data_IF_824560378979
#
_entry.id   IF_824560378979
#
_cell.length_a   1.000
_cell.length_b   1.000
_cell.length_c   1.000
_cell.angle_alpha   90.00
_cell.angle_beta   90.00
_cell.angle_gamma   90.00
#
_symmetry.space_group_name_H-M   'P 1'
#
loop_
_entity.id
_entity.type
_entity.pdbx_description
1 polymer ?
#
# COMPACT_ATOMS: atom_id res chain seq x y z
N UNK A 1 -9.23 -1.44 -14.75
CA UNK A 1 -8.77 -0.86 -13.76
C UNK A 1 -8.29 -1.65 -12.65
N UNK A 2 -7.02 -1.58 -12.25
CA UNK A 2 -6.65 -2.71 -10.78
C UNK A 2 -6.98 -1.53 -9.85
N UNK A 3 -8.24 -1.99 -9.09
CA UNK A 3 -8.43 -1.50 -7.69
C UNK A 3 -8.13 -2.12 -6.55
N UNK A 4 -6.86 -1.54 -6.12
CA UNK A 4 -5.68 -1.89 -5.07
C UNK A 4 -6.54 -2.36 -4.03
N UNK A 5 -8.16 -2.20 -3.50
CA UNK A 5 -8.62 -2.25 -1.96
C UNK A 5 -8.99 -3.67 -2.45
N UNK A 6 -9.09 -4.65 -3.29
CA UNK A 6 -9.78 -5.85 -3.72
C UNK A 6 -8.64 -6.64 -3.90
N UNK A 7 -7.84 -6.69 -4.10
CA UNK A 7 -6.54 -7.24 -4.34
C UNK A 7 -5.92 -8.13 -3.42
N UNK A 8 -5.93 -9.02 -2.72
CA UNK A 8 -6.10 -9.71 -2.02
C UNK A 8 -4.09 -10.25 -1.86
N UNK A 9 -3.45 -10.68 -0.86
CA UNK A 9 -2.04 -10.98 -0.73
C UNK A 9 -1.71 -12.18 -1.24
N UNK A 10 -0.49 -11.74 -2.16
CA UNK A 10 0.56 -13.24 -2.20
C UNK A 10 0.77 -13.06 -3.79
N UNK A 11 1.21 -14.04 -4.49
CA UNK A 11 1.52 -13.73 -5.77
C UNK A 11 1.42 -12.74 -6.93
N UNK A 12 0.01 -12.50 -7.22
CA UNK A 12 -0.52 -11.65 -8.33
C UNK A 12 -0.48 -9.74 -7.46
N UNK A 13 -0.45 -9.51 -6.49
CA UNK A 13 -0.35 -8.22 -6.14
C UNK A 13 1.15 -8.12 -5.40
N UNK A 14 2.00 -9.02 -5.30
CA UNK A 14 3.53 -8.66 -5.39
C UNK A 14 4.31 -8.27 -6.46
N UNK A 15 3.77 -9.15 -7.52
CA UNK A 15 4.00 -8.76 -9.00
C UNK A 15 3.37 -7.53 -9.59
N UNK A 16 2.24 -6.87 -8.94
CA UNK A 16 2.07 -5.78 -9.26
C UNK A 16 2.97 -4.93 -8.75
N UNK A 17 3.39 -5.14 -7.33
CA UNK A 17 4.08 -4.06 -6.28
C UNK A 17 5.82 -3.76 -7.15
N UNK A 18 6.24 -5.42 -7.75
CA UNK A 18 7.76 -5.93 -8.43
C UNK A 18 7.45 -4.15 -9.88
N UNK A 19 6.29 -4.75 -10.55
CA UNK A 19 6.09 -3.77 -11.93
C UNK A 19 6.00 -2.41 -11.38
N UNK A 20 5.22 -2.06 -10.61
CA UNK A 20 4.05 -0.61 -10.64
C UNK A 20 5.71 0.62 -9.56
N UNK A 21 5.74 -0.18 -8.16
CA UNK A 21 6.44 0.58 -7.39
C UNK A 21 7.65 0.11 -7.36
N UNK A 22 8.51 -0.77 -7.27
CA UNK A 22 9.74 -1.07 -7.54
C UNK A 22 10.18 -0.85 -8.91
N UNK A 23 9.61 -1.09 -10.05
CA UNK A 23 10.06 -1.25 -11.37
C UNK A 23 10.70 -2.13 -11.91
N UNK A 24 10.41 -3.40 -11.20
CA UNK A 24 10.97 -4.50 -11.44
C UNK A 24 9.91 -5.26 -12.91
N UNK A 25 10.50 -6.05 -13.70
CA UNK A 25 9.64 -7.22 -14.13
C UNK A 25 9.14 -8.17 -13.62
N UNK A 26 8.35 -8.83 -13.74
CA UNK A 26 7.32 -9.85 -13.17
C UNK A 26 7.90 -11.04 -13.99
N UNK A 27 9.09 -11.33 -14.46
CA UNK A 27 9.29 -12.57 -14.87
C UNK A 27 11.11 -13.27 -13.81
N UNK A 28 10.48 -12.37 -12.84
CA UNK A 28 12.22 -13.13 -11.68
C UNK A 28 11.50 -13.68 -10.21
N UNK A 29 12.28 -14.01 -9.50
CA UNK A 29 11.95 -14.51 -8.13
C UNK A 29 11.38 -13.49 -7.08
N UNK A 30 10.18 -12.82 -7.79
CA UNK A 30 9.35 -11.31 -6.85
C UNK A 30 9.21 -11.78 -5.30
N UNK A 31 9.83 -11.09 -4.42
CA UNK A 31 9.65 -10.89 -2.73
C UNK A 31 8.22 -10.76 -2.54
N UNK A 32 7.97 -11.71 -1.51
CA UNK A 32 6.51 -12.17 -0.83
C UNK A 32 6.35 -10.72 -0.38
N UNK A 33 5.98 -9.68 -1.36
CA UNK A 33 6.05 -7.90 -0.54
C UNK A 33 4.36 -7.67 0.32
N UNK A 34 3.38 -8.13 0.32
CA UNK A 34 2.35 -8.52 1.11
C UNK A 34 1.88 -9.52 1.90
N UNK A 35 2.80 -10.05 1.89
CA UNK A 35 3.08 -11.08 3.29
C UNK A 35 3.85 -11.37 4.13
N UNK A 36 5.04 -10.95 3.85
CA UNK A 36 6.18 -10.57 4.55
C UNK A 36 6.74 -9.33 5.15
N UNK A 37 6.45 -8.79 6.14
CA UNK A 37 6.89 -7.33 6.92
C UNK A 37 8.11 -7.02 6.35
N UNK A 38 9.03 -7.57 6.15
CA UNK A 38 10.48 -7.10 5.99
C UNK A 38 10.40 -6.71 4.48
N UNK A 39 10.03 -7.75 3.82
CA UNK A 39 9.42 -7.54 2.18
C UNK A 39 9.35 -6.28 1.87
N UNK A 40 7.62 -6.33 2.63
CA UNK A 40 6.88 -4.52 2.47
C UNK A 40 8.01 -2.78 3.42
N UNK A 41 8.56 -4.15 4.37
CA UNK A 41 9.38 -2.49 4.43
C UNK A 41 10.30 -2.27 3.22
N UNK A 42 10.85 -2.94 2.01
CA UNK A 42 11.90 -2.35 1.04
C UNK A 42 10.57 -1.55 0.32
N UNK A 43 9.32 -1.59 0.22
CA UNK A 43 8.82 -1.04 -0.71
C UNK A 43 8.61 0.17 -0.13
N UNK A 44 8.59 0.54 1.50
CA UNK A 44 8.52 1.85 1.88
C UNK A 44 9.85 2.70 1.64
N UNK A 45 10.89 2.06 1.67
CA UNK A 45 11.96 2.43 1.34
C UNK A 45 12.04 3.16 0.58
N UNK A 46 11.83 2.41 -0.46
CA UNK A 46 11.91 2.72 -2.36
C UNK A 46 10.95 3.14 -2.45
N UNK A 47 9.75 3.78 -1.74
CA UNK A 47 8.83 4.82 -2.40
C UNK A 47 9.64 6.49 -1.90
N UNK A 48 9.78 6.25 -0.38
CA UNK A 48 10.41 7.40 0.22
C UNK A 48 11.54 7.71 -0.61
N UNK A 49 12.47 7.42 -0.87
CA UNK A 49 13.65 7.73 -1.72
C UNK A 49 13.59 7.89 -3.06
N UNK A 50 12.59 7.23 -3.80
CA UNK A 50 11.87 7.94 -4.93
C UNK A 50 11.20 8.30 -5.81
N UNK A 51 10.04 8.41 -4.41
CA UNK A 51 8.88 9.69 -4.92
C UNK A 51 8.57 10.56 -3.78
N UNK A 52 9.97 10.77 -2.45
CA UNK A 52 9.40 11.48 -1.43
C UNK A 52 8.30 11.61 -0.85
N UNK A 53 7.94 10.55 -0.62
CA UNK A 53 6.40 10.09 0.19
C UNK A 53 6.72 10.39 1.72
N UNK A 54 5.79 10.47 2.79
CA UNK A 54 6.12 9.51 3.86
C UNK A 54 4.70 8.61 4.32
N UNK A 55 5.34 7.66 4.26
CA UNK A 55 4.67 6.67 5.01
C UNK A 55 4.18 7.08 6.16
N UNK A 56 3.41 7.03 6.92
CA UNK A 56 2.88 6.56 8.40
C UNK A 56 2.87 5.31 8.87
N UNK A 57 3.23 5.02 9.94
CA UNK A 57 3.69 3.52 10.41
C UNK A 57 2.37 2.88 10.43
N UNK A 58 2.34 1.63 9.75
CA UNK A 58 1.20 1.12 10.01
C UNK A 58 0.95 0.40 11.07
N UNK A 59 -0.36 0.95 11.53
CA UNK A 59 -0.96 0.41 12.87
C UNK A 59 -2.21 -0.24 12.59
N UNK A 60 -2.82 -1.11 13.81
CA UNK A 60 -4.25 -1.73 14.09
C UNK A 60 -4.99 -0.88 14.73
N UNK A 61 -6.39 -0.62 14.47
CA UNK A 61 -7.22 0.21 14.68
C UNK A 61 -8.01 -0.91 14.98
N UNK A 62 -8.67 -0.43 16.33
CA UNK A 62 -9.87 -0.70 17.05
C UNK A 62 -10.95 0.04 16.68
N UNK A 63 -12.18 -0.56 17.20
CA UNK A 63 -13.16 -0.08 17.24
C UNK A 63 -13.76 1.75 17.51
N UNK A 64 -12.77 2.20 18.28
CA UNK A 64 -13.01 3.30 19.34
C UNK A 64 -12.76 4.79 18.07
N UNK A 65 -12.08 4.15 16.98
CA UNK A 65 -11.41 5.09 16.21
C UNK A 65 -12.24 5.28 14.75
N UNK A 66 -12.57 6.16 14.11
CA UNK A 66 -13.65 6.06 13.13
C UNK A 66 -12.85 6.44 11.73
N UNK A 67 -13.40 5.81 10.83
CA UNK A 67 -12.95 5.39 9.43
C UNK A 67 -13.53 6.11 8.38
N UNK A 68 -14.58 6.29 8.76
CA UNK A 68 -15.64 6.75 7.65
C UNK A 68 -15.54 7.49 6.85
N UNK A 69 -14.61 9.15 7.07
CA UNK A 69 -13.86 9.72 6.06
C UNK A 69 -13.39 9.17 5.08
N UNK A 70 -12.97 8.04 5.11
CA UNK A 70 -11.67 7.24 4.69
C UNK A 70 -12.96 6.25 3.53
N UNK A 71 -14.15 6.41 3.88
CA UNK A 71 -15.38 5.22 2.64
C UNK A 71 -15.27 3.75 3.87
N UNK A 72 -15.04 3.69 4.98
CA UNK A 72 -14.73 2.60 5.53
C UNK A 72 -15.92 2.21 6.40
N UNK A 73 -16.67 1.17 6.67
CA UNK A 73 -17.73 1.32 7.65
C UNK A 73 -17.29 1.69 8.97
N UNK A 74 -18.17 2.50 9.61
CA UNK A 74 -18.20 2.49 10.76
C UNK A 74 -17.83 1.70 11.62
N UNK A 75 -17.11 1.23 12.90
CA UNK A 75 -16.30 0.10 13.50
C UNK A 75 -15.82 -0.78 13.02
N UNK A 76 -15.52 -0.43 11.79
CA UNK A 76 -13.94 -1.07 11.01
C UNK A 76 -12.59 -1.36 11.60
N UNK A 77 -12.53 -2.70 12.10
CA UNK A 77 -10.93 -3.14 12.80
C UNK A 77 -10.08 -3.48 11.30
N UNK A 78 -8.88 -2.80 11.25
CA UNK A 78 -8.01 -3.20 10.20
C UNK A 78 -6.69 -2.93 10.06
N UNK A 79 -5.96 -3.34 9.85
CA UNK A 79 -4.43 -2.61 9.77
C UNK A 79 -4.41 -1.36 8.65
N UNK A 80 -3.90 -0.83 9.18
CA UNK A 80 -3.90 0.70 7.85
C UNK A 80 -2.72 1.26 7.56
N UNK A 81 -2.22 1.76 6.41
CA UNK A 81 -1.10 2.51 6.12
C UNK A 81 -1.54 3.58 5.59
N UNK A 82 -0.40 4.67 5.81
CA UNK A 82 -0.71 5.77 5.53
C UNK A 82 0.62 6.83 4.33
N UNK A 83 -0.18 7.44 3.40
CA UNK A 83 0.73 8.11 2.29
C UNK A 83 0.44 9.09 2.55
N UNK A 84 1.14 10.45 3.22
CA UNK A 84 1.63 11.74 3.28
C UNK A 84 2.20 11.96 1.97
N UNK A 85 1.88 13.37 1.63
CA UNK A 85 2.97 14.48 0.92
C UNK A 85 2.45 15.58 1.16
N UNK A 86 3.50 16.53 0.86
CA UNK A 86 3.67 17.86 1.00
C UNK A 86 2.03 18.42 0.39
N UNK A 87 2.00 17.93 -0.74
CA UNK A 87 0.76 18.06 -1.64
C UNK A 87 -0.49 17.64 -1.91
N UNK A 88 -0.46 16.44 -1.08
CA UNK A 88 -1.73 15.20 -0.60
C UNK A 88 -2.31 15.32 0.31
N UNK A 89 -3.57 15.42 0.22
CA UNK A 89 -4.49 14.88 1.10
C UNK A 89 -4.25 13.20 1.41
N UNK A 90 -3.94 12.41 2.38
CA UNK A 90 -3.62 11.66 3.61
C UNK A 90 -4.26 10.33 2.31
N UNK A 91 -3.50 9.74 1.73
CA UNK A 91 -3.51 8.27 1.02
C UNK A 91 -3.79 7.02 2.31
N UNK A 92 -5.02 6.66 2.26
CA UNK A 92 -5.24 5.52 3.73
C UNK A 92 -6.04 4.42 2.90
N UNK A 93 -4.98 3.23 3.01
CA UNK A 93 -6.20 1.79 2.71
C UNK A 93 -6.05 0.81 4.04
N UNK A 94 -6.83 0.33 4.34
CA UNK A 94 -7.15 -0.89 5.17
C UNK A 94 -7.03 -1.89 4.22
N UNK A 95 -6.29 -3.22 5.38
CA UNK A 95 -5.88 -4.48 5.15
C UNK A 95 -6.17 -5.52 6.52
N UNK A 96 -6.27 -6.47 5.96
CA UNK A 96 -5.90 -7.69 7.43
C UNK A 96 -4.50 -7.88 7.81
N UNK A 97 -3.67 -7.63 7.47
CA UNK A 97 -2.43 -6.98 7.66
C UNK A 97 -1.76 -6.15 7.60
N UNK A 98 -0.66 -5.59 8.29
CA UNK A 98 0.28 -4.61 8.26
C UNK A 98 0.98 -4.08 6.65
N UNK A 99 1.97 -5.89 6.08
CA UNK A 99 2.12 -5.76 4.82
C UNK A 99 1.43 -5.76 3.94
N UNK A 100 0.14 -6.28 3.83
CA UNK A 100 -0.97 -6.02 3.05
C UNK A 100 -1.32 -4.16 2.80
N UNK A 101 -1.69 -3.55 4.12
CA UNK A 101 -2.00 -2.09 4.11
C UNK A 101 -0.97 -1.71 3.19
N UNK A 102 0.46 -1.79 3.71
CA UNK A 102 1.52 -1.37 2.64
C UNK A 102 1.37 -1.47 1.53
N UNK A 103 1.39 -2.59 0.67
CA UNK A 103 1.25 -2.88 -0.80
C UNK A 103 0.47 -2.34 -1.18
N UNK A 104 -0.92 -2.23 -0.90
CA UNK A 104 -2.01 -1.87 -1.32
C UNK A 104 -2.11 -0.18 -1.22
N UNK A 105 -1.78 0.35 -0.32
CA UNK A 105 -1.49 2.24 -0.62
C UNK A 105 -0.28 2.26 -1.46
N UNK A 106 0.89 1.58 -1.54
CA UNK A 106 1.82 1.87 -2.14
C UNK A 106 1.73 1.23 -3.72
N UNK A 107 0.36 0.75 -4.12
CA UNK A 107 0.15 0.17 -5.51
C UNK A 107 -0.86 1.35 -5.91
N UNK A 108 -2.05 1.64 -4.82
CA UNK A 108 -2.67 3.07 -5.44
C UNK A 108 -2.21 3.77 -5.87
N UNK A 109 -0.98 4.66 -4.69
CA UNK A 109 -0.16 5.91 -4.93
C UNK A 109 0.74 5.63 -6.40
N UNK A 110 1.04 4.50 -6.87
CA UNK A 110 2.04 4.11 -8.11
C UNK A 110 1.13 4.30 -9.18
N UNK A 111 -0.08 3.71 -9.27
CA UNK A 111 -1.33 3.83 -10.59
C UNK A 111 -1.66 5.58 -10.27
N UNK A 112 -1.53 6.12 -9.47
CA UNK A 112 -2.37 7.26 -9.86
C UNK A 112 -0.67 8.38 -10.15
N UNK A 113 0.10 8.29 -9.60
CA UNK A 113 1.55 9.21 -9.45
C UNK A 113 2.48 8.68 -10.29
N UNK A 114 2.67 7.31 -10.82
CA UNK A 114 4.06 7.30 -10.99
C UNK A 114 4.53 7.10 -12.70
N UNK A 115 5.42 6.67 -13.05
CA UNK A 115 5.20 7.01 -14.36
C UNK A 115 4.08 5.73 -15.51
N UNK A 116 3.19 4.98 -15.07
CA UNK A 116 2.63 3.84 -15.27
C UNK A 116 1.54 4.42 -15.21
N UNK A 117 1.23 6.10 -14.23
CA UNK A 117 -0.17 5.99 -14.03
C UNK A 117 -1.05 6.89 -15.43
N UNK A 118 -2.10 6.00 -15.30
CA UNK A 118 -3.05 6.52 -16.08
C UNK A 118 -4.08 7.70 -15.82
#
# INVERSE_FOLDING_TARGET
>A
MIDPRTVQAGPELDALIAEHVMGLKRDGKIPPYSTDIAAAWTVVETMIHKDGVYFGAPHFKHKHQNLAALGYPEGTECWYCVINTKLLNKVVLCADTAPLAICRVALLWAINHGPLAV
#
